data_IF_242507705318
#
_entry.id   IF_242507705318
#
_cell.length_a   1.000
_cell.length_b   1.000
_cell.length_c   1.000
_cell.angle_alpha   90.00
_cell.angle_beta   90.00
_cell.angle_gamma   90.00
#
_symmetry.space_group_name_H-M   'P 1'
#
loop_
_entity.id
_entity.type
_entity.pdbx_description
1 polymer ?
#
# COMPACT_ATOMS: atom_id res chain seq x y z
N UNK A 1 -4.72 15.63 34.12
CA UNK A 1 -3.74 14.67 33.92
C UNK A 1 -3.01 15.07 34.88
N UNK A 2 -1.95 13.96 35.19
CA UNK A 2 -0.44 14.18 36.10
C UNK A 2 0.42 14.64 34.15
N UNK A 3 1.46 15.53 34.73
CA UNK A 3 2.45 16.06 33.28
C UNK A 3 3.45 14.78 33.86
N UNK A 4 3.83 14.33 34.80
CA UNK A 4 4.87 13.49 35.22
C UNK A 4 4.49 12.22 34.74
N UNK A 5 3.27 11.56 34.79
CA UNK A 5 2.88 10.24 34.12
C UNK A 5 2.48 10.36 32.87
N UNK A 6 2.20 11.08 31.89
CA UNK A 6 2.42 11.01 30.50
C UNK A 6 3.82 11.44 29.86
N UNK A 7 5.09 11.91 31.03
CA UNK A 7 6.44 12.04 30.73
C UNK A 7 6.62 10.65 30.67
N UNK A 8 6.64 9.86 31.60
CA UNK A 8 7.03 8.47 32.00
C UNK A 8 5.99 7.42 30.85
N UNK A 9 4.56 8.12 30.44
CA UNK A 9 3.78 7.30 29.14
C UNK A 9 4.86 7.32 27.99
N UNK A 10 5.11 8.47 27.32
CA UNK A 10 6.38 9.10 26.55
C UNK A 10 7.53 8.45 26.40
N UNK A 11 8.32 8.31 27.36
CA UNK A 11 9.54 7.29 27.27
C UNK A 11 9.26 6.08 27.59
N UNK A 12 8.21 5.20 28.10
CA UNK A 12 7.99 4.19 27.24
C UNK A 12 7.56 3.61 25.85
N UNK A 13 7.13 4.50 25.60
CA UNK A 13 6.49 4.52 23.92
C UNK A 13 7.94 4.73 23.37
N UNK A 14 8.41 5.38 23.41
CA UNK A 14 9.56 5.84 22.53
C UNK A 14 10.54 4.61 22.99
N UNK A 15 10.82 4.10 23.89
CA UNK A 15 11.84 3.08 24.22
C UNK A 15 11.24 1.59 23.11
N UNK A 16 9.74 1.33 23.21
CA UNK A 16 9.06 0.76 22.56
C UNK A 16 9.13 0.78 21.02
N UNK A 17 9.55 2.10 20.50
CA UNK A 17 9.55 2.19 19.08
C UNK A 17 10.87 2.07 18.57
N UNK A 18 11.91 2.29 19.32
CA UNK A 18 13.18 2.47 18.94
C UNK A 18 13.42 0.98 18.85
N UNK A 19 13.19 0.11 19.86
CA UNK A 19 13.32 -1.50 19.49
C UNK A 19 12.44 -1.60 18.63
N UNK A 20 11.16 -1.54 17.82
CA UNK A 20 10.74 -1.83 17.10
C UNK A 20 11.47 -1.41 15.95
N UNK A 21 11.70 -0.31 15.55
CA UNK A 21 12.52 0.05 14.61
C UNK A 21 14.02 -0.80 13.89
N UNK A 22 14.82 -1.35 15.31
CA UNK A 22 16.02 -1.78 15.16
C UNK A 22 15.19 -3.36 14.64
N UNK A 23 14.50 -3.82 14.90
CA UNK A 23 13.69 -5.40 14.85
C UNK A 23 13.14 -5.39 13.19
N UNK A 24 13.13 -3.79 12.30
CA UNK A 24 12.83 -4.08 11.48
C UNK A 24 11.19 -3.40 11.35
N UNK A 25 10.07 -4.27 12.45
CA UNK A 25 8.89 -3.76 12.35
C UNK A 25 8.23 -2.49 12.43
N UNK A 26 8.65 -1.90 10.98
CA UNK A 26 8.49 -0.45 11.13
C UNK A 26 7.06 -0.09 10.96
N UNK A 27 5.89 -0.75 10.55
CA UNK A 27 4.83 -0.28 11.69
C UNK A 27 4.10 -0.36 12.74
N UNK A 28 4.85 -1.25 13.56
CA UNK A 28 4.67 -0.93 15.07
C UNK A 28 5.97 0.35 15.40
N UNK A 29 6.82 0.30 15.20
CA UNK A 29 7.60 1.33 15.38
C UNK A 29 7.20 2.50 14.67
N UNK A 30 6.61 2.61 13.82
CA UNK A 30 5.63 4.21 13.65
C UNK A 30 4.47 4.54 14.38
N UNK A 31 3.84 3.55 15.25
CA UNK A 31 2.75 3.59 16.14
C UNK A 31 3.09 4.27 17.41
N UNK A 32 4.21 3.44 17.74
CA UNK A 32 4.60 4.14 19.54
C UNK A 32 5.68 5.06 19.12
N UNK A 33 6.18 5.58 18.12
CA UNK A 33 6.81 6.93 18.05
C UNK A 33 5.50 8.09 17.88
N UNK A 34 3.98 7.89 17.24
CA UNK A 34 3.43 8.42 17.17
C UNK A 34 2.29 9.10 18.57
N UNK A 35 2.55 7.52 19.87
CA UNK A 35 2.08 7.78 20.82
C UNK A 35 3.50 8.63 21.60
N UNK A 36 4.34 7.80 21.52
CA UNK A 36 5.26 9.01 22.40
C UNK A 36 5.16 10.74 21.85
N UNK A 37 4.94 10.82 20.70
CA UNK A 37 4.51 12.34 20.49
C UNK A 37 3.75 12.60 20.74
N UNK A 38 2.44 12.75 20.81
CA UNK A 38 1.12 12.36 21.50
C UNK A 38 1.36 13.02 23.07
N UNK A 39 2.21 11.67 23.87
CA UNK A 39 1.82 11.51 25.18
C UNK A 39 3.05 13.31 25.88
N UNK A 40 4.13 13.58 24.77
CA UNK A 40 4.63 14.90 25.38
C UNK A 40 3.55 15.78 24.77
N UNK A 41 3.28 16.12 23.62
CA UNK A 41 2.09 17.23 23.39
C UNK A 41 1.12 16.82 24.58
N UNK A 42 0.86 16.14 25.43
CA UNK A 42 -0.07 16.47 26.46
C UNK A 42 0.72 16.49 27.36
N UNK A 43 2.00 16.20 27.90
CA UNK A 43 2.48 16.72 28.91
C UNK A 43 3.10 17.97 28.98
N UNK A 44 3.09 18.68 27.89
CA UNK A 44 2.90 20.36 27.38
C UNK A 44 2.17 20.80 27.65
N UNK A 45 1.04 20.51 27.51
CA UNK A 45 -0.58 21.03 27.38
C UNK A 45 -0.86 20.99 29.17
N UNK A 46 -0.49 19.76 30.22
CA UNK A 46 -0.25 19.85 31.32
C UNK A 46 0.45 20.46 32.23
N UNK A 47 1.48 21.71 31.38
CA UNK A 47 2.75 21.64 32.45
C UNK A 47 3.66 21.08 32.68
N UNK A 48 4.57 20.75 31.68
CA UNK A 48 5.20 19.86 31.75
C UNK A 48 6.52 21.01 32.22
N UNK A 49 7.84 20.27 32.86
CA UNK A 49 9.12 21.36 33.21
C UNK A 49 9.97 20.89 32.23
N UNK A 50 9.79 19.64 31.20
CA UNK A 50 10.61 18.97 30.19
C UNK A 50 11.34 20.10 29.41
N UNK A 51 12.68 20.20 29.38
CA UNK A 51 13.06 21.10 28.34
C UNK A 51 13.41 20.13 26.96
N UNK A 52 13.47 21.23 26.08
CA UNK A 52 13.70 20.66 24.53
C UNK A 52 12.29 19.32 24.64
N UNK A 53 11.17 19.95 25.00
CA UNK A 53 10.10 19.00 24.98
C UNK A 53 9.74 19.17 23.12
N UNK A 54 9.76 20.14 22.65
CA UNK A 54 9.39 20.42 21.11
C UNK A 54 10.37 20.00 20.00
N UNK A 55 11.21 19.81 20.56
CA UNK A 55 12.64 18.93 19.79
C UNK A 55 12.49 17.46 19.73
N UNK A 56 12.22 17.05 21.07
CA UNK A 56 11.70 15.75 20.99
C UNK A 56 10.41 15.16 20.14
N UNK A 57 9.31 15.98 20.44
CA UNK A 57 8.34 15.49 19.36
C UNK A 57 8.91 15.74 17.63
N UNK A 58 9.26 16.70 17.72
CA UNK A 58 9.83 17.02 16.10
C UNK A 58 10.25 16.01 15.52
N UNK A 59 11.86 14.88 16.53
CA UNK A 59 12.84 14.06 16.24
C UNK A 59 11.76 12.98 16.01
N UNK A 60 10.57 12.61 17.22
CA UNK A 60 9.86 11.37 17.33
C UNK A 60 8.77 11.75 15.52
N UNK A 61 8.42 12.54 15.12
CA UNK A 61 7.52 12.71 13.95
C UNK A 61 7.76 13.02 12.39
N UNK A 62 9.73 13.39 12.89
CA UNK A 62 10.60 13.64 11.70
C UNK A 62 10.98 11.56 11.54
N UNK A 63 11.25 10.97 12.47
CA UNK A 63 10.85 9.49 12.29
C UNK A 63 10.25 8.43 11.95
N UNK A 64 8.80 9.19 12.00
CA UNK A 64 7.81 8.59 11.56
C UNK A 64 8.17 8.93 9.94
N UNK A 65 7.85 9.95 9.58
CA UNK A 65 7.78 10.87 8.29
C UNK A 65 9.01 9.18 7.39
N UNK A 66 9.97 9.67 8.25
CA UNK A 66 11.21 8.69 7.25
C UNK A 66 11.01 7.06 7.25
N UNK A 67 10.73 6.91 8.47
CA UNK A 67 9.73 4.75 8.72
C UNK A 67 8.42 5.05 7.22
N UNK A 68 7.91 5.73 6.96
CA UNK A 68 6.74 6.07 6.13
C UNK A 68 7.61 6.02 4.60
N UNK A 69 8.51 6.58 4.14
CA UNK A 69 8.98 7.08 2.77
C UNK A 69 9.91 5.97 2.77
N UNK A 70 10.24 4.80 3.85
CA UNK A 70 11.41 3.79 4.05
C UNK A 70 10.53 2.82 3.12
N UNK A 71 8.88 2.50 4.14
CA UNK A 71 7.90 1.51 3.80
C UNK A 71 7.37 2.03 2.17
N UNK A 72 7.03 2.88 2.02
CA UNK A 72 6.84 3.30 1.14
C UNK A 72 7.81 2.82 -0.26
N UNK A 73 8.66 3.41 -0.25
CA UNK A 73 10.13 2.81 -0.75
C UNK A 73 10.93 1.11 -1.02
N UNK A 74 9.99 0.92 0.08
CA UNK A 74 10.29 -0.95 0.31
C UNK A 74 9.14 -1.48 -0.50
N UNK A 75 7.83 -0.99 -0.32
CA UNK A 75 6.70 -1.34 -0.77
C UNK A 75 7.17 -0.77 -2.42
N UNK A 76 7.77 0.04 -2.89
CA UNK A 76 7.79 0.35 -4.51
C UNK A 76 8.61 -1.00 -5.51
N UNK A 77 8.97 -1.91 -4.82
CA UNK A 77 8.52 -3.59 -5.72
C UNK A 77 6.78 -3.57 -5.71
N UNK A 78 6.42 -3.42 -6.85
CA UNK A 78 5.06 -3.53 -7.33
C UNK A 78 4.39 -5.21 -6.63
N UNK A 79 3.31 -4.12 -5.53
CA UNK A 79 2.81 -5.53 -4.94
C UNK A 79 2.36 -6.75 -6.37
N UNK A 80 2.11 -6.47 -7.18
CA UNK A 80 1.82 -7.24 -8.33
C UNK A 80 2.82 -6.99 -9.52
N UNK A 81 3.52 -8.02 -10.31
CA UNK A 81 4.62 -7.25 -11.58
C UNK A 81 3.31 -6.84 -12.49
N UNK A 82 3.84 -6.31 -13.40
CA UNK A 82 3.75 -5.67 -15.07
C UNK A 82 2.65 -6.42 -15.30
N UNK A 83 3.60 -8.03 -15.62
CA UNK A 83 2.55 -8.80 -16.28
C UNK A 83 1.50 -9.25 -15.36
N UNK A 84 1.02 -9.06 -14.04
CA UNK A 84 -0.08 -9.67 -13.01
C UNK A 84 -1.43 -8.39 -13.24
N UNK A 85 -0.80 -6.89 -13.27
CA UNK A 85 -1.31 -5.55 -13.47
C UNK A 85 -2.39 -5.88 -14.75
N UNK A 86 -1.42 -6.27 -15.94
CA UNK A 86 -1.98 -6.58 -16.91
C UNK A 86 -2.87 -7.60 -17.22
N UNK A 87 -3.00 -8.90 -16.59
CA UNK A 87 -4.12 -9.82 -16.22
C UNK A 87 -5.21 -9.04 -15.74
N UNK A 88 -4.70 -8.43 -14.58
CA UNK A 88 -6.12 -7.83 -13.82
C UNK A 88 -7.10 -6.65 -14.77
N UNK A 89 -5.93 -5.85 -15.36
CA UNK A 89 -6.65 -4.79 -16.70
C UNK A 89 -7.32 -5.66 -17.55
N UNK A 90 -6.74 -6.97 -18.32
CA UNK A 90 -7.80 -7.49 -19.23
C UNK A 90 -8.64 -8.19 -18.87
N UNK A 91 -8.80 -8.68 -17.64
CA UNK A 91 -9.98 -9.29 -17.45
C UNK A 91 -11.04 -8.17 -16.71
N UNK A 92 -10.72 -6.99 -16.46
CA UNK A 92 -11.55 -5.87 -16.33
C UNK A 92 -12.65 -5.35 -17.70
N UNK A 93 -11.87 -5.35 -18.52
CA UNK A 93 -11.96 -5.39 -20.24
C UNK A 93 -13.02 -6.18 -20.29
N UNK A 94 -12.35 -7.53 -20.24
CA UNK A 94 -13.27 -8.59 -20.44
C UNK A 94 -15.08 -8.46 -19.58
N UNK A 95 -15.39 -8.37 -18.50
CA UNK A 95 -16.09 -7.80 -17.96
C UNK A 95 -16.88 -6.76 -18.12
N UNK A 96 -16.13 -5.24 -18.75
CA UNK A 96 -17.13 -4.55 -19.36
C UNK A 96 -17.55 -5.16 -20.92
N UNK A 97 -16.72 -5.44 -21.41
CA UNK A 97 -17.33 -6.24 -22.61
C UNK A 97 -18.90 -7.16 -22.50
N UNK A 98 -18.83 -7.88 -21.71
CA UNK A 98 -19.70 -8.73 -21.26
C UNK A 98 -21.31 -7.58 -20.88
N UNK A 99 -20.91 -6.27 -20.13
CA UNK A 99 -22.09 -5.79 -19.34
C UNK A 99 -22.32 -5.22 -20.78
N UNK A 100 -21.54 -4.59 -21.55
CA UNK A 100 -21.93 -4.06 -22.92
C UNK A 100 -22.51 -4.52 -24.26
N UNK A 101 -21.91 -6.04 -24.19
CA UNK A 101 -22.77 -7.16 -24.71
C UNK A 101 -24.37 -7.43 -24.16
N UNK A 102 -24.58 -7.55 -23.13
CA UNK A 102 -26.02 -7.25 -22.39
C UNK A 102 -26.58 -6.14 -22.69
N UNK A 103 -25.71 -4.64 -22.69
CA UNK A 103 -26.93 -3.83 -22.87
C UNK A 103 -27.30 -3.75 -24.78
N UNK A 104 -26.95 -4.40 -25.86
CA UNK A 104 -26.88 -4.68 -26.86
C UNK A 104 -25.76 -3.64 -27.38
N UNK A 105 -24.93 -2.84 -26.73
CA UNK A 105 -23.87 -2.17 -27.42
C UNK A 105 -22.45 -3.18 -27.96
N UNK A 106 -23.03 -4.01 -29.28
CA UNK A 106 -22.07 -4.56 -30.41
C UNK A 106 -21.32 -4.08 -30.38
N UNK A 107 -21.10 -3.08 -31.12
CA UNK A 107 -19.74 -2.31 -31.28
C UNK A 107 -18.72 -1.98 -30.44
N UNK A 108 -19.36 -1.32 -29.21
CA UNK A 108 -18.32 -0.98 -27.94
C UNK A 108 -17.36 -2.15 -27.73
N UNK A 109 -18.76 -3.30 -27.17
CA UNK A 109 -18.47 -4.89 -26.69
C UNK A 109 -17.25 -5.55 -27.57
N UNK A 110 -17.45 -5.42 -28.82
CA UNK A 110 -16.42 -5.97 -29.41
C UNK A 110 -15.29 -5.28 -29.98
N UNK A 111 -15.30 -3.76 -29.24
CA UNK A 111 -13.76 -3.12 -28.77
C UNK A 111 -13.35 -3.90 -27.67
N UNK A 112 -13.62 -4.09 -26.66
CA UNK A 112 -13.67 -4.30 -25.61
C UNK A 112 -12.97 -5.40 -25.41
N UNK A 113 -13.62 -6.62 -26.25
CA UNK A 113 -12.82 -7.96 -26.26
C UNK A 113 -11.93 -8.18 -26.92
N UNK A 114 -11.58 -7.56 -28.07
CA UNK A 114 -10.42 -6.98 -28.60
C UNK A 114 -9.30 -6.71 -27.65
N UNK A 115 -9.50 -5.66 -27.36
CA UNK A 115 -8.25 -5.13 -26.52
C UNK A 115 -7.91 -5.61 -25.18
N UNK A 116 -8.63 -6.55 -24.75
CA UNK A 116 -8.26 -7.84 -23.74
C UNK A 116 -7.77 -8.79 -24.49
N UNK A 117 -8.13 -9.98 -25.62
CA UNK A 117 -7.50 -10.74 -26.02
C UNK A 117 -6.10 -10.45 -26.73
N UNK A 118 -5.57 -8.85 -27.19
CA UNK A 118 -4.72 -8.01 -27.82
C UNK A 118 -3.76 -8.09 -26.40
N UNK A 119 -4.07 -7.59 -25.13
CA UNK A 119 -3.28 -7.37 -24.07
C UNK A 119 -2.93 -9.16 -23.05
N UNK A 120 -3.97 -9.95 -23.20
CA UNK A 120 -3.38 -10.98 -22.89
C UNK A 120 -2.67 -11.86 -23.49
N UNK A 121 -2.35 -11.87 -25.04
CA UNK A 121 -1.44 -11.95 -26.24
C UNK A 121 -0.34 -11.55 -25.89
N UNK A 122 -0.05 -10.20 -25.77
CA UNK A 122 1.33 -9.29 -25.69
C UNK A 122 1.79 -10.00 -24.40
N UNK A 123 1.61 -9.84 -23.31
CA UNK A 123 1.39 -10.51 -21.70
C UNK A 123 1.58 -11.30 -21.72
N UNK A 124 1.02 -12.33 -22.21
CA UNK A 124 1.49 -14.30 -22.23
C UNK A 124 2.64 -14.25 -23.46
N UNK A 125 3.34 -13.22 -23.75
CA UNK A 125 4.43 -13.41 -24.53
C UNK A 125 5.82 -13.00 -23.72
N UNK A 126 5.44 -11.61 -23.16
CA UNK A 126 6.22 -11.50 -22.30
C UNK A 126 6.63 -11.52 -21.54
N UNK A 127 5.67 -12.54 -20.88
CA UNK A 127 5.98 -13.07 -19.24
C UNK A 127 6.48 -14.68 -19.42
N UNK A 128 7.49 -14.87 -18.57
CA UNK A 128 8.17 -16.42 -18.44
C UNK A 128 7.04 -17.11 -17.14
N UNK A 129 6.07 -16.67 -16.40
CA UNK A 129 5.71 -17.33 -15.66
C UNK A 129 4.46 -17.97 -16.53
N UNK A 130 4.96 -19.65 -16.82
CA UNK A 130 3.87 -20.59 -17.34
C UNK A 130 2.22 -20.38 -16.54
N UNK A 131 2.13 -20.31 -15.05
CA UNK A 131 0.61 -20.28 -14.66
C UNK A 131 -0.01 -18.47 -14.95
N UNK A 132 0.82 -17.47 -15.44
CA UNK A 132 0.13 -16.74 -15.12
C UNK A 132 0.26 -16.19 -17.23
N UNK A 133 0.87 -17.13 -17.94
CA UNK A 133 0.68 -17.31 -19.51
C UNK A 133 -0.57 -18.18 -19.64
N UNK A 134 -0.86 -19.04 -18.46
CA UNK A 134 -2.26 -19.89 -18.86
C UNK A 134 -3.54 -19.29 -18.69
N UNK A 135 -3.66 -18.26 -17.52
CA UNK A 135 -4.26 -17.26 -17.01
C UNK A 135 -5.02 -16.70 -18.02
N UNK A 136 -3.72 -15.88 -18.86
CA UNK A 136 -4.07 -15.16 -20.20
C UNK A 136 -4.24 -15.89 -21.29
N UNK A 137 -4.31 -16.61 -21.33
CA UNK A 137 -4.46 -17.30 -22.35
C UNK A 137 -6.25 -17.89 -22.51
N UNK A 138 -6.20 -18.57 -21.31
CA UNK A 138 -7.55 -18.48 -20.85
C UNK A 138 -8.85 -17.49 -20.87
N UNK A 139 -8.66 -16.48 -20.44
CA UNK A 139 -9.08 -15.21 -20.52
C UNK A 139 -9.09 -14.73 -21.91
N UNK A 140 -8.12 -14.94 -22.96
CA UNK A 140 -8.02 -14.50 -24.45
C UNK A 140 -9.23 -15.30 -25.01
N UNK A 141 -9.26 -16.77 -24.90
CA UNK A 141 -10.28 -17.48 -25.30
C UNK A 141 -12.40 -17.49 -24.68
N UNK A 142 -12.03 -17.04 -23.56
CA UNK A 142 -13.60 -16.39 -23.34
C UNK A 142 -14.10 -15.24 -23.81
N UNK A 143 -12.98 -14.16 -24.06
CA UNK A 143 -13.19 -13.25 -24.57
C UNK A 143 -13.96 -13.22 -26.30
N UNK A 144 -12.82 -14.42 -27.09
CA UNK A 144 -12.76 -14.95 -28.36
C UNK A 144 -14.54 -15.51 -28.76
N UNK A 145 -14.74 -16.11 -27.52
CA UNK A 145 -16.12 -17.32 -27.97
C UNK A 145 -16.76 -16.48 -27.67
N UNK A 146 -17.11 -15.16 -27.76
CA UNK A 146 -18.13 -14.06 -27.80
C UNK A 146 -18.21 -13.19 -28.89
#
# INVERSE_FOLDING_TARGET
MDATALERDAVQFARLAVQRDHEGRYPEAVFYYKEAAQALIYAEMAGSGLEHIQEKINEYLERVQALHSAVQSKSADPLKSKHQLDLERAHFLVTQAFDEDEKGNVEDAIELYTEAVDLCLKTSYETADKTLQNKLKQLARQALDR
#
